data_IF_025934243002
#
_entry.id   IF_025934243002
#
_cell.length_a   1.000
_cell.length_b   1.000
_cell.length_c   1.000
_cell.angle_alpha   90.00
_cell.angle_beta   90.00
_cell.angle_gamma   90.00
#
_symmetry.space_group_name_H-M   'P 1'
#
loop_
_entity.id
_entity.type
_entity.pdbx_description
1 polymer ?
#
# COMPACT_ATOMS: atom_id res chain seq x y z
N UNK A 1 11.58 -12.86 -16.95
CA UNK A 1 11.86 -12.59 -15.10
C UNK A 1 10.68 -11.18 -14.93
N UNK A 2 10.12 -11.84 -13.80
CA UNK A 2 9.93 -9.86 -13.20
C UNK A 2 10.82 -9.39 -12.03
N UNK A 3 10.59 -8.20 -11.68
CA UNK A 3 11.43 -7.81 -11.58
C UNK A 3 11.19 -7.40 -9.94
N UNK A 4 11.78 -8.11 -8.76
CA UNK A 4 11.40 -7.77 -7.62
C UNK A 4 11.95 -6.51 -7.07
N UNK A 5 10.67 -5.56 -6.68
CA UNK A 5 10.72 -4.31 -5.86
C UNK A 5 10.58 -4.51 -4.27
N UNK A 6 11.28 -3.50 -3.45
CA UNK A 6 11.45 -3.71 -2.15
C UNK A 6 10.96 -2.08 -1.62
N UNK A 7 10.13 -1.69 -1.07
CA UNK A 7 10.15 -0.41 -0.97
C UNK A 7 9.93 0.12 0.67
N UNK A 8 11.27 0.62 1.39
CA UNK A 8 11.91 1.01 2.53
C UNK A 8 11.47 2.04 2.95
N UNK A 9 12.08 2.27 4.38
CA UNK A 9 11.77 4.09 4.93
C UNK A 9 11.23 4.05 6.47
N UNK A 10 11.48 4.99 7.23
CA UNK A 10 10.60 5.06 8.47
C UNK A 10 9.37 4.59 8.47
N UNK A 11 9.06 3.94 9.69
CA UNK A 11 7.42 4.03 9.64
C UNK A 11 7.32 5.41 9.78
N UNK A 12 5.43 5.08 9.03
CA UNK A 12 4.68 6.42 8.94
C UNK A 12 4.77 7.66 7.61
N UNK A 13 6.29 6.93 7.06
CA UNK A 13 6.95 7.47 5.65
C UNK A 13 5.39 7.69 4.25
N UNK A 14 4.95 7.02 4.77
CA UNK A 14 3.90 6.48 3.65
C UNK A 14 3.67 5.56 2.54
N UNK A 15 4.64 4.63 2.56
CA UNK A 15 4.99 3.32 2.15
C UNK A 15 3.72 2.82 1.70
N UNK A 16 2.23 2.34 2.50
CA UNK A 16 1.15 1.52 1.98
C UNK A 16 0.66 2.97 1.41
N UNK A 17 0.14 4.06 1.72
CA UNK A 17 0.07 5.22 0.36
C UNK A 17 0.79 4.81 -0.47
N UNK A 18 1.47 5.20 -1.22
CA UNK A 18 2.55 4.78 -2.40
C UNK A 18 2.02 3.61 -2.88
N UNK A 19 2.00 2.53 -2.26
CA UNK A 19 1.62 0.79 -3.04
C UNK A 19 0.60 1.09 -3.36
N UNK A 20 -0.76 2.05 -2.73
CA UNK A 20 -1.89 2.24 -3.10
C UNK A 20 -1.82 2.99 -4.11
N UNK A 21 -1.29 3.77 -4.63
CA UNK A 21 -1.51 4.47 -5.64
C UNK A 21 -1.01 4.13 -7.04
N UNK A 22 0.16 2.81 -6.84
CA UNK A 22 0.64 2.52 -7.98
C UNK A 22 -0.94 1.48 -8.14
N UNK A 23 -0.95 1.10 -7.39
CA UNK A 23 -2.34 -0.76 -7.40
C UNK A 23 -3.34 0.59 -7.99
N UNK A 24 -3.94 1.48 -7.85
CA UNK A 24 -4.76 2.53 -8.85
C UNK A 24 -4.65 2.86 -9.69
N UNK A 25 -3.32 3.76 -9.96
CA UNK A 25 -2.75 3.48 -11.78
C UNK A 25 -2.61 2.32 -12.50
N UNK A 26 -2.07 1.77 -12.09
CA UNK A 26 -2.35 0.10 -12.61
C UNK A 26 -3.66 -0.59 -13.21
N UNK A 27 -4.37 -0.46 -12.18
CA UNK A 27 -5.67 -0.84 -12.21
C UNK A 27 -6.42 0.21 -13.25
N UNK A 28 -6.30 1.91 -13.16
CA UNK A 28 -6.83 2.52 -14.23
C UNK A 28 -6.48 2.09 -15.75
N UNK A 29 -5.18 1.97 -15.61
CA UNK A 29 -4.52 1.61 -17.38
C UNK A 29 -5.19 0.09 -17.48
N UNK A 30 -6.01 -0.73 -17.08
CA UNK A 30 -6.67 -1.85 -17.51
C UNK A 30 -5.90 -3.67 -16.46
N UNK A 31 -5.47 -3.11 -16.12
CA UNK A 31 -3.90 -4.08 -15.38
C UNK A 31 -4.94 -4.69 -14.18
N UNK A 32 -4.64 -6.25 -14.62
CA UNK A 32 -5.02 -6.57 -13.26
C UNK A 32 -4.28 -6.97 -11.82
N UNK A 33 -4.38 -6.36 -10.85
CA UNK A 33 -3.59 -6.65 -9.78
C UNK A 33 -4.15 -7.41 -8.40
N UNK A 34 -3.30 -8.20 -8.11
CA UNK A 34 -3.11 -9.30 -6.75
C UNK A 34 -2.47 -8.65 -5.89
N UNK A 35 -2.63 -9.25 -4.77
CA UNK A 35 -2.38 -9.21 -3.51
C UNK A 35 -3.06 -8.95 -2.21
N UNK A 36 -2.00 -8.41 -1.13
CA UNK A 36 -2.29 -8.04 -0.01
C UNK A 36 -1.89 -6.38 0.22
N UNK A 37 -2.83 -5.36 0.72
CA UNK A 37 -2.30 -4.63 1.32
C UNK A 37 -3.19 -4.07 2.55
N UNK A 38 -2.37 -4.06 3.58
CA UNK A 38 -2.78 -3.43 5.06
C UNK A 38 -2.94 -1.98 5.10
N UNK A 39 -3.74 -1.33 5.74
CA UNK A 39 -3.77 -0.52 6.10
C UNK A 39 -3.88 -0.65 7.80
N UNK A 40 -3.09 0.48 8.41
CA UNK A 40 -3.45 0.92 9.70
C UNK A 40 -4.37 1.65 10.03
N UNK A 41 -5.50 0.95 10.77
CA UNK A 41 -6.82 1.68 11.42
C UNK A 41 -6.45 2.60 12.78
N UNK A 42 -6.53 3.86 12.46
CA UNK A 42 -6.58 5.03 13.41
C UNK A 42 -7.83 5.55 13.43
N UNK A 43 -8.17 5.29 14.57
CA UNK A 43 -9.34 6.11 15.17
C UNK A 43 -9.14 7.38 16.43
N UNK A 44 -9.68 8.65 16.12
CA UNK A 44 -9.02 9.67 17.05
C UNK A 44 -7.40 9.79 17.21
N UNK A 45 -6.79 9.91 16.37
CA UNK A 45 -5.24 9.00 16.26
C UNK A 45 -4.61 8.05 17.11
N UNK A 46 -5.43 7.16 17.52
CA UNK A 46 -5.16 6.02 18.21
C UNK A 46 -5.16 4.47 17.14
N UNK A 47 -4.33 4.06 16.94
CA UNK A 47 -4.30 2.85 16.27
C UNK A 47 -5.12 1.77 16.89
N UNK A 48 -6.20 1.20 16.48
CA UNK A 48 -7.35 0.37 16.90
C UNK A 48 -7.27 -1.40 16.02
N UNK A 49 -6.19 -1.13 14.91
CA UNK A 49 -6.34 -2.24 14.05
C UNK A 49 -5.76 -2.42 12.72
N UNK A 50 -5.68 -2.89 11.67
CA UNK A 50 -5.47 -3.28 10.55
C UNK A 50 -6.44 -3.91 9.72
N UNK A 51 -6.42 -3.53 8.27
CA UNK A 51 -7.70 -3.73 7.75
C UNK A 51 -6.64 -3.83 6.32
#
# INVERSE_FOLDING_TARGET
>A
MAKKIFVTGEPGIGKTTLVSKVVYELKSLGYVVGGVLTRDVREKGVRVGFE
#
